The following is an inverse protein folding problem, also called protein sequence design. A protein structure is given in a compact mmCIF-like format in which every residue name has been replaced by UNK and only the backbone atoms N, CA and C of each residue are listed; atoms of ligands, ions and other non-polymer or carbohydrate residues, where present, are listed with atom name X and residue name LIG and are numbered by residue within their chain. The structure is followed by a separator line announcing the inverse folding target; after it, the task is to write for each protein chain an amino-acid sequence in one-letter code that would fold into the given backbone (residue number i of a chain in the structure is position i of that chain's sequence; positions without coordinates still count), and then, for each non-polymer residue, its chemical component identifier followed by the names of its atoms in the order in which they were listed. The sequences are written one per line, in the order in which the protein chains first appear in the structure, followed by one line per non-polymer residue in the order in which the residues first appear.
data_IF_782102667562
#
_entry.id   IF_782102667562
#
_cell.length_a   1.000
_cell.length_b   1.000
_cell.length_c   1.000
_cell.angle_alpha   90.00
_cell.angle_beta   90.00
_cell.angle_gamma   90.00
#
_symmetry.space_group_name_H-M   'P 1'
#
loop_
_entity.id
_entity.type
_entity.pdbx_description
1 polymer ?
#
# COMPACT_ATOMS: atom_id res chain seq x y z
N UNK A 1 16.80 8.35 22.61
CA UNK A 1 16.58 9.15 21.86
C UNK A 1 14.85 8.78 21.85
N UNK A 2 14.35 10.51 21.53
CA UNK A 2 12.92 10.32 21.81
C UNK A 2 12.77 9.63 20.10
N UNK A 3 11.60 9.18 20.55
CA UNK A 3 11.28 8.09 19.19
C UNK A 3 9.56 8.98 18.48
N UNK A 4 10.03 9.60 17.73
CA UNK A 4 9.06 10.67 17.30
C UNK A 4 7.73 9.90 16.59
N UNK A 5 6.72 9.70 17.24
CA UNK A 5 5.43 9.28 16.58
C UNK A 5 5.19 9.97 15.13
N UNK A 6 6.18 8.87 13.90
CA UNK A 6 5.60 9.61 12.65
C UNK A 6 4.17 9.92 12.32
N UNK A 7 3.17 8.61 12.57
CA UNK A 7 1.86 9.42 12.47
C UNK A 7 1.52 9.69 13.54
N UNK A 8 1.88 11.11 14.87
CA UNK A 8 1.04 11.34 15.13
C UNK A 8 0.24 12.52 14.85
N UNK A 9 -0.74 13.00 15.18
CA UNK A 9 -1.93 13.76 14.59
C UNK A 9 -2.14 14.84 15.44
N UNK A 10 -2.64 16.21 15.36
CA UNK A 10 -2.82 17.29 15.66
C UNK A 10 -4.63 17.23 16.27
N UNK A 11 -4.90 18.25 16.97
CA UNK A 11 -6.48 17.97 17.19
C UNK A 11 -7.29 17.75 15.74
N UNK A 12 -6.98 18.14 15.21
CA UNK A 12 -8.28 18.19 14.02
C UNK A 12 -7.55 16.71 13.02
N UNK A 13 -6.51 15.72 13.15
CA UNK A 13 -6.23 14.61 13.04
C UNK A 13 -5.43 14.92 11.67
N UNK A 14 -4.64 15.98 11.78
CA UNK A 14 -3.58 16.08 10.77
C UNK A 14 -2.25 15.66 11.07
N UNK A 15 -1.44 14.40 10.34
CA UNK A 15 -0.14 14.97 11.07
C UNK A 15 0.84 15.14 10.36
N UNK A 16 2.33 15.40 10.50
CA UNK A 16 3.33 15.84 9.78
C UNK A 16 3.26 15.60 8.43
N UNK A 17 2.91 15.13 7.75
CA UNK A 17 2.42 14.81 5.86
C UNK A 17 1.34 15.51 5.88
N UNK A 18 0.27 15.89 6.64
CA UNK A 18 -0.82 16.50 5.93
C UNK A 18 0.18 18.20 6.42
N UNK A 19 0.77 18.39 6.63
CA UNK A 19 0.98 19.88 6.44
C UNK A 19 1.95 20.04 5.81
N UNK A 20 3.11 18.64 5.26
CA UNK A 20 4.34 18.61 4.38
C UNK A 20 3.79 18.67 2.99
N UNK A 21 2.18 17.99 2.69
CA UNK A 21 1.49 18.08 1.38
C UNK A 21 0.83 19.38 1.55
N UNK A 22 0.23 20.44 2.27
CA UNK A 22 -0.57 21.87 1.85
C UNK A 22 0.79 22.48 1.75
N UNK A 23 1.64 22.63 2.64
CA UNK A 23 3.09 23.47 2.06
C UNK A 23 3.55 22.98 0.45
N UNK A 24 3.59 21.92 0.03
CA UNK A 24 4.06 21.34 -1.08
C UNK A 24 5.71 20.93 -1.14
N UNK A 25 6.17 20.77 0.39
CA UNK A 25 7.23 20.34 0.90
C UNK A 25 7.13 19.24 0.46
N UNK A 26 8.02 18.56 -1.07
CA UNK A 26 7.85 17.45 -1.82
C UNK A 26 9.18 16.41 -0.44
N UNK A 27 10.52 17.03 -0.54
CA UNK A 27 11.55 16.69 0.61
C UNK A 27 11.15 16.52 1.69
N UNK A 28 10.39 16.60 2.12
CA UNK A 28 9.69 16.74 3.90
C UNK A 28 8.88 15.51 3.41
N UNK A 29 7.56 15.14 2.54
CA UNK A 29 7.24 13.99 2.59
C UNK A 29 7.98 12.91 1.98
N UNK A 30 9.12 13.17 1.22
CA UNK A 30 10.41 12.07 1.25
C UNK A 30 10.89 11.24 2.25
N UNK A 31 11.05 12.49 3.22
CA UNK A 31 12.38 11.74 4.49
C UNK A 31 11.08 10.99 5.23
N UNK A 32 9.57 11.93 5.68
CA UNK A 32 8.53 11.12 6.36
C UNK A 32 8.17 9.50 5.58
N UNK A 33 7.97 9.22 4.28
CA UNK A 33 7.96 8.42 3.73
C UNK A 33 9.12 6.83 4.05
N UNK A 34 10.26 7.74 3.64
CA UNK A 34 11.61 6.75 4.30
C UNK A 34 11.40 6.28 5.78
N UNK A 35 11.08 7.29 6.43
CA UNK A 35 10.95 7.17 8.19
C UNK A 35 10.12 5.81 8.48
N UNK A 36 8.97 5.46 6.77
CA UNK A 36 7.84 4.43 7.07
C UNK A 36 6.68 5.60 7.97
N UNK A 37 6.57 6.80 7.77
CA UNK A 37 4.76 7.20 7.97
C UNK A 37 4.06 6.86 7.25
N UNK A 38 3.20 6.48 7.34
CA UNK A 38 1.55 6.18 6.64
C UNK A 38 1.20 7.81 6.15
N UNK A 39 1.17 7.74 4.57
CA UNK A 39 1.34 7.93 3.79
C UNK A 39 -0.45 8.29 3.17
N UNK A 40 -1.35 7.45 4.00
CA UNK A 40 -2.20 7.13 3.54
C UNK A 40 -3.34 7.21 4.59
N UNK A 41 -3.44 8.18 5.86
CA UNK A 41 -4.00 8.67 6.97
C UNK A 41 -4.82 9.42 6.58
N UNK A 42 -6.38 9.17 7.35
CA UNK A 42 -7.26 10.53 6.80
C UNK A 42 -7.07 11.13 7.92
N UNK A 43 -6.88 12.59 7.91
CA UNK A 43 -7.46 13.49 9.15
C UNK A 43 -9.30 13.42 9.08
N UNK A 44 -9.61 14.10 10.50
CA UNK A 44 -11.18 14.05 10.90
C UNK A 44 -11.95 14.77 10.13
N UNK A 45 -11.47 15.16 8.87
CA UNK A 45 -12.34 15.49 7.77
C UNK A 45 -12.70 14.76 6.99
N UNK A 46 -11.97 13.41 6.79
CA UNK A 46 -11.39 12.45 5.58
C UNK A 46 -10.89 12.70 4.99
N UNK A 47 -10.02 13.40 4.89
CA UNK A 47 -8.96 14.19 3.50
C UNK A 47 -7.62 12.79 4.41
N UNK A 48 -7.09 13.13 3.22
CA UNK A 48 -5.79 12.29 3.59
C UNK A 48 -4.71 13.45 2.82
N UNK A 49 -2.75 13.12 3.36
CA UNK A 49 -2.20 13.98 2.69
C UNK A 49 -2.03 14.87 1.51
N UNK A 50 -2.46 13.82 0.31
CA UNK A 50 -2.38 13.83 -1.01
C UNK A 50 -3.98 15.00 -1.10
N UNK A 51 -4.76 14.87 -0.41
CA UNK A 51 -6.39 15.43 -0.67
C UNK A 51 -5.93 16.79 0.18
N UNK A 52 -5.13 17.03 1.33
CA UNK A 52 -4.80 18.40 1.94
C UNK A 52 -3.91 18.93 0.75
N UNK A 53 -3.30 18.50 0.02
CA UNK A 53 -2.25 19.56 -0.55
C UNK A 53 -3.05 20.29 -1.75
N UNK A 54 -2.12 21.45 -2.23
CA UNK A 54 -3.19 22.90 -2.48
C UNK A 54 -2.75 22.46 -4.44
N UNK A 55 -3.73 22.12 -5.07
CA UNK A 55 -3.40 21.49 -6.50
C UNK A 55 -2.15 21.86 -7.05
N UNK A 56 -1.58 21.00 -7.50
CA UNK A 56 0.09 21.40 -8.42
C UNK A 56 0.93 21.68 -8.10
N UNK A 57 1.21 20.68 -6.75
CA UNK A 57 2.53 20.70 -6.23
C UNK A 57 3.56 19.47 -6.76
N UNK A 58 4.87 19.26 -6.59
CA UNK A 58 5.67 18.51 -6.86
C UNK A 58 4.95 17.03 -5.56
N UNK A 59 5.09 17.50 -4.10
CA UNK A 59 4.17 16.85 -3.46
C UNK A 59 3.12 15.90 -4.06
N UNK A 60 2.17 15.97 -4.77
CA UNK A 60 0.78 15.18 -5.08
C UNK A 60 1.54 14.35 -5.95
N UNK A 61 2.65 14.30 -6.99
CA UNK A 61 3.19 13.58 -7.93
C UNK A 61 3.79 12.64 -6.85
N UNK A 62 4.66 12.96 -5.65
CA UNK A 62 4.62 11.92 -4.99
C UNK A 62 3.77 10.84 -4.47
N UNK A 63 2.77 11.41 -3.82
CA UNK A 63 1.31 10.47 -3.44
C UNK A 63 1.19 10.08 -4.79
N UNK A 64 0.92 10.37 -6.37
CA UNK A 64 0.66 9.66 -6.88
C UNK A 64 1.19 8.41 -7.23
N UNK A 65 2.83 8.81 -6.97
CA UNK A 65 3.63 7.60 -7.21
C UNK A 65 3.48 6.46 -6.16
N UNK A 66 3.60 6.71 -5.00
CA UNK A 66 3.14 6.42 -4.05
C UNK A 66 1.69 5.39 -3.98
N UNK A 67 0.82 5.69 -4.31
CA UNK A 67 -0.54 5.46 -4.30
C UNK A 67 -0.08 3.72 -5.79
N UNK A 68 0.72 4.42 -6.75
CA UNK A 68 0.48 3.34 -7.79
C UNK A 68 1.65 2.19 -7.38
N UNK A 69 2.58 2.77 -6.32
CA UNK A 69 3.47 1.43 -5.68
C UNK A 69 2.42 0.72 -4.71
N UNK A 70 1.75 1.12 -4.45
CA UNK A 70 0.85 0.02 -3.13
C UNK A 70 0.07 -0.63 -4.19
N UNK A 71 -0.84 -0.45 -4.91
CA UNK A 71 -1.53 -0.57 -6.12
C UNK A 71 -0.22 -1.76 -6.95
N UNK A 72 0.56 -1.69 -7.17
CA UNK A 72 1.65 -2.63 -8.22
C UNK A 72 2.04 -3.47 -7.17
N UNK A 73 2.29 -3.63 -5.62
CA UNK A 73 2.92 -4.10 -4.97
C UNK A 73 1.53 -5.48 -4.76
N UNK A 74 0.26 -5.16 -4.08
CA UNK A 74 -0.87 -5.52 -4.89
C UNK A 74 -0.94 -7.04 -5.75
N UNK A 75 -0.76 -5.98 -6.91
CA UNK A 75 -0.36 -7.15 -8.22
C UNK A 75 0.49 -8.20 -8.18
N UNK A 76 1.68 -7.24 -7.57
CA UNK A 76 2.88 -8.60 -7.83
C UNK A 76 2.62 -9.75 -6.47
N UNK A 77 1.81 -8.95 -5.18
CA UNK A 77 1.70 -10.00 -4.74
C UNK A 77 0.56 -11.03 -4.84
N UNK A 78 -0.45 -10.60 -5.80
CA UNK A 78 -1.24 -11.72 -6.03
C UNK A 78 -0.81 -12.09 -7.50
N UNK A 79 0.16 -11.54 -8.38
CA UNK A 79 0.91 -12.38 -9.30
C UNK A 79 1.75 -13.58 -8.84
N UNK A 80 2.74 -13.33 -7.55
CA UNK A 80 2.94 -14.53 -7.12
C UNK A 80 2.72 -15.50 -6.55
N UNK A 81 1.39 -15.86 -6.20
CA UNK A 81 0.60 -16.55 -5.08
C UNK A 81 -0.07 -17.83 -6.27
N UNK A 82 -0.48 -17.21 -7.94
CA UNK A 82 -0.77 -18.42 -8.39
C UNK A 82 0.44 -19.58 -8.82
N UNK A 83 1.32 -18.95 -8.92
CA UNK A 83 2.51 -19.84 -9.17
C UNK A 83 2.94 -21.27 -8.35
N UNK A 84 2.49 -21.05 -6.79
CA UNK A 84 3.15 -21.79 -5.67
C UNK A 84 2.41 -23.34 -5.76
N UNK A 85 0.64 -22.94 -6.01
CA UNK A 85 -0.20 -23.88 -5.71
C UNK A 85 -0.65 -25.34 -6.99
N UNK A 86 0.42 -25.48 -7.59
CA UNK A 86 0.35 -25.71 -8.85
C UNK A 86 0.74 -27.07 -9.28
N UNK A 87 2.36 -27.61 -7.81
CA UNK A 87 2.66 -28.90 -8.07
C UNK A 87 2.17 -30.04 -7.14
N UNK A 88 1.22 -29.67 -6.22
CA UNK A 88 1.07 -30.76 -5.53
C UNK A 88 -0.61 -30.55 -5.60
N UNK A 89 -0.67 -31.71 -6.36
CA UNK A 89 -1.89 -32.48 -6.78
C UNK A 89 -1.92 -32.92 -7.82
N UNK A 90 -1.69 -33.64 -8.23
CA UNK A 90 -1.54 -35.43 -9.14
C UNK A 90 -0.96 -36.30 -8.64
N UNK A 91 -1.86 -36.96 -7.43
CA UNK A 91 -1.74 -37.94 -7.34
C UNK A 91 -3.05 -38.31 -6.56
N UNK A 92 -4.37 -38.23 -6.65
CA UNK A 92 -5.48 -39.39 -6.62
C UNK A 92 -6.90 -39.43 -6.93
N UNK A 93 -7.19 -40.38 -8.02
CA UNK A 93 -8.81 -40.41 -8.50
C UNK A 93 -8.49 -40.72 -9.75
N UNK A 94 -8.00 -41.37 -10.84
CA UNK A 94 -8.53 -42.48 -11.62
C UNK A 94 -7.88 -43.91 -11.75
N UNK A 95 -9.06 -44.72 -11.06
CA UNK A 95 -9.01 -46.24 -11.28
C UNK A 95 -10.03 -47.11 -10.58
N UNK A 96 -11.28 -46.37 -10.87
CA UNK A 96 -12.33 -47.79 -10.99
C UNK A 96 -13.06 -47.22 -12.12
N UNK A 97 -13.32 -47.71 -12.95
CA UNK A 97 -14.27 -49.10 -13.33
C UNK A 97 -13.32 -49.90 -14.73
N UNK A 98 -13.42 -50.96 -14.67
CA UNK A 98 -14.31 -52.26 -15.83
C UNK A 98 -12.27 -52.64 -16.61
N UNK A 99 -12.66 -54.11 -15.81
CA UNK A 99 -12.30 -54.77 -16.69
C UNK A 99 -12.77 -56.03 -16.50
N UNK A 100 -13.74 -56.56 -17.22
CA UNK A 100 -14.63 -57.74 -17.35
C UNK A 100 -14.03 -58.64 -18.15
N UNK A 101 -13.95 -60.19 -17.68
CA UNK A 101 -13.87 -60.89 -18.64
C UNK A 101 -11.97 -61.70 -18.49
N UNK A 102 -12.14 -62.61 -17.74
CA UNK A 102 -11.91 -63.88 -18.10
C UNK A 102 -12.02 -64.73 -17.06
#
# INVERSE_FOLDING_TARGET
GAGAHLNAIDKFGNSAMHYAARGGHMVICELLVAAGAEHAICNKHGKTPKQFALGQTDAQILFETLSKADDAMDKKAMEEQVKVKAEAEVEVAVEMEMNVDV
#
